data_IF_263109114148
#
_entry.id   IF_263109114148
#
_cell.length_a   1.000
_cell.length_b   1.000
_cell.length_c   1.000
_cell.angle_alpha   90.00
_cell.angle_beta   90.00
_cell.angle_gamma   90.00
#
_symmetry.space_group_name_H-M   'P 1'
#
loop_
_entity.id
_entity.type
_entity.pdbx_description
1 polymer ?
#
# COMPACT_ATOMS: atom_id res chain seq x y z
N UNK A 1 -29.15 9.08 -2.66
CA UNK A 1 -27.49 9.17 -2.76
C UNK A 1 -27.13 10.13 -4.52
N UNK A 2 -27.07 11.08 -4.09
CA UNK A 2 -27.06 11.55 -5.14
C UNK A 2 -25.14 12.18 -5.00
N UNK A 3 -24.54 12.15 -5.73
CA UNK A 3 -23.33 12.75 -5.68
C UNK A 3 -21.92 11.59 -5.94
N UNK A 4 -22.38 10.37 -6.85
CA UNK A 4 -20.87 9.99 -6.70
C UNK A 4 -20.55 9.42 -8.40
N UNK A 5 -20.98 10.26 -8.95
CA UNK A 5 -20.60 9.74 -10.93
C UNK A 5 -19.52 10.87 -11.36
N UNK A 6 -18.93 11.83 -10.62
CA UNK A 6 -18.07 12.82 -10.88
C UNK A 6 -17.07 13.02 -10.17
N UNK A 7 -16.97 11.95 -8.85
CA UNK A 7 -15.49 12.23 -8.67
C UNK A 7 -13.91 11.71 -8.84
N UNK A 8 -13.39 12.46 -9.66
CA UNK A 8 -11.88 11.97 -9.74
C UNK A 8 -10.92 12.31 -8.82
N UNK A 9 -10.39 11.42 -8.60
CA UNK A 9 -9.15 11.68 -7.69
C UNK A 9 -7.96 12.61 -7.82
N UNK A 10 -7.41 13.28 -7.11
CA UNK A 10 -6.20 14.38 -7.47
C UNK A 10 -5.33 13.23 -8.12
N UNK A 11 -4.71 12.16 -7.31
CA UNK A 11 -3.51 11.72 -8.38
C UNK A 11 -4.15 10.84 -9.64
N UNK A 12 -5.12 10.86 -9.38
CA UNK A 12 -5.83 10.18 -11.05
C UNK A 12 -5.54 11.21 -12.12
N UNK A 13 -6.49 12.35 -11.88
CA UNK A 13 -6.71 13.23 -12.21
C UNK A 13 -4.44 13.71 -12.85
N UNK A 14 -3.72 14.31 -12.04
CA UNK A 14 -2.29 14.14 -11.79
C UNK A 14 -1.68 12.94 -13.20
N UNK A 15 -1.88 11.91 -12.85
CA UNK A 15 -2.12 10.44 -13.99
C UNK A 15 -2.17 10.69 -15.52
N UNK A 16 -3.24 11.39 -15.30
CA UNK A 16 -4.10 11.47 -16.84
C UNK A 16 -3.70 13.05 -17.63
N UNK A 17 -3.31 13.73 -17.00
CA UNK A 17 -2.87 15.45 -17.39
C UNK A 17 -1.32 15.71 -17.45
N UNK A 18 -0.47 15.08 -16.73
CA UNK A 18 0.96 15.15 -16.80
C UNK A 18 1.58 13.90 -16.66
N UNK A 19 1.48 12.64 -16.16
CA UNK A 19 2.55 11.66 -15.43
C UNK A 19 2.68 11.02 -16.72
N UNK A 20 1.47 10.80 -17.97
CA UNK A 20 1.74 10.10 -18.55
C UNK A 20 2.45 11.08 -20.13
N UNK A 21 2.36 12.02 -20.10
CA UNK A 21 3.10 12.85 -21.50
C UNK A 21 4.26 12.78 -20.74
N UNK A 22 4.64 12.92 -19.38
CA UNK A 22 6.27 12.34 -18.74
C UNK A 22 6.40 11.27 -19.47
N UNK A 23 5.82 10.02 -18.97
CA UNK A 23 6.31 9.11 -18.76
C UNK A 23 6.65 8.47 -20.84
N UNK A 24 5.85 9.05 -21.49
CA UNK A 24 6.21 9.08 -22.79
C UNK A 24 7.21 9.53 -23.42
N UNK A 25 7.18 10.75 -23.22
CA UNK A 25 8.68 11.81 -23.43
C UNK A 25 9.81 11.25 -22.76
N UNK A 26 10.40 10.59 -21.68
CA UNK A 26 11.45 9.14 -21.08
C UNK A 26 11.45 8.05 -21.85
N UNK A 27 10.32 7.26 -22.10
CA UNK A 27 9.94 5.88 -22.43
C UNK A 27 10.47 5.87 -23.93
N UNK A 28 9.86 6.95 -24.59
CA UNK A 28 9.52 6.60 -26.08
C UNK A 28 8.19 5.79 -26.66
N UNK A 29 7.03 4.97 -25.49
CA UNK A 29 6.08 4.82 -25.84
C UNK A 29 5.28 4.88 -27.00
N UNK A 30 5.23 3.99 -27.88
CA UNK A 30 4.38 4.04 -29.69
C UNK A 30 2.87 4.30 -29.58
N UNK A 31 2.41 3.78 -28.40
CA UNK A 31 0.90 3.49 -27.89
C UNK A 31 0.54 4.13 -26.93
N UNK A 32 -0.27 4.69 -26.37
CA UNK A 32 -0.48 5.47 -24.85
C UNK A 32 -1.00 4.10 -24.44
N UNK A 33 -1.72 2.90 -24.63
CA UNK A 33 -1.91 1.52 -23.54
C UNK A 33 -0.87 1.48 -23.24
N UNK A 34 0.67 1.39 -24.09
CA UNK A 34 1.54 0.53 -22.89
C UNK A 34 1.90 1.66 -21.81
N UNK A 35 1.91 2.83 -21.85
CA UNK A 35 2.08 3.77 -20.93
C UNK A 35 1.89 3.13 -19.40
N UNK A 36 2.92 2.40 -18.23
CA UNK A 36 2.44 2.15 -17.15
C UNK A 36 1.34 2.52 -15.93
N UNK A 37 0.76 2.13 -15.55
CA UNK A 37 -0.15 2.85 -14.29
C UNK A 37 0.05 1.84 -12.78
N UNK A 38 -0.81 2.36 -12.42
CA UNK A 38 -0.73 1.57 -10.92
C UNK A 38 -2.04 0.77 -11.28
N UNK A 39 -1.93 -0.53 -10.96
CA UNK A 39 -3.13 -1.59 -11.14
C UNK A 39 -3.40 -1.72 -10.00
N UNK A 40 -2.90 -2.03 -8.59
CA UNK A 40 -3.45 -2.40 -7.23
C UNK A 40 -2.55 -1.56 -6.23
N UNK A 41 -2.70 -1.84 -4.97
CA UNK A 41 -2.30 -1.54 -4.00
C UNK A 41 -2.60 -2.94 -2.91
N UNK A 42 -1.83 -3.19 -2.41
CA UNK A 42 -1.99 -4.36 -1.70
C UNK A 42 -1.42 -4.23 0.07
N UNK A 43 -2.52 -3.97 0.95
CA UNK A 43 -1.81 -3.80 2.37
C UNK A 43 -1.69 -5.11 3.45
N UNK A 44 -0.84 -5.14 4.14
CA UNK A 44 -0.49 -7.02 4.60
C UNK A 44 -0.25 -6.56 5.67
N UNK A 45 -0.66 -6.75 6.50
CA UNK A 45 -0.52 -6.71 8.13
C UNK A 45 -0.33 -8.28 8.83
N UNK A 46 0.66 -8.72 8.88
CA UNK A 46 1.02 -9.77 10.16
C UNK A 46 1.04 -9.88 11.21
N UNK A 47 0.44 -10.35 12.13
CA UNK A 47 -0.31 -10.27 13.52
C UNK A 47 0.67 -11.74 13.80
N UNK A 48 1.82 -11.89 14.43
CA UNK A 48 2.65 -12.90 14.75
C UNK A 48 2.04 -13.16 16.01
N UNK A 49 1.56 -12.12 17.42
CA UNK A 49 1.35 -12.56 18.56
C UNK A 49 -0.23 -13.21 18.18
N UNK A 50 -0.95 -12.86 16.92
CA UNK A 50 -2.26 -14.10 17.02
C UNK A 50 -2.24 -15.45 17.80
N UNK A 51 -0.89 -16.13 17.66
CA UNK A 51 -0.71 -17.53 17.64
C UNK A 51 -1.14 -17.54 19.48
N UNK A 52 -1.03 -16.71 20.05
CA UNK A 52 -1.31 -16.99 21.49
C UNK A 52 -2.95 -15.90 21.59
N UNK A 53 -3.08 -15.13 21.02
CA UNK A 53 -4.44 -14.48 21.25
C UNK A 53 -4.92 -13.89 19.83
N UNK A 54 -5.94 -14.26 19.72
CA UNK A 54 -6.59 -14.15 18.50
C UNK A 54 -7.41 -13.08 18.14
N UNK A 55 -7.35 -12.28 19.42
CA UNK A 55 -8.29 -10.53 19.42
C UNK A 55 -7.49 -9.87 18.73
N UNK A 56 -6.04 -10.07 18.95
CA UNK A 56 -5.35 -9.14 18.54
C UNK A 56 -5.64 -9.35 16.67
N UNK A 57 -5.99 -10.19 15.58
CA UNK A 57 -6.36 -10.25 14.74
C UNK A 57 -7.37 -9.33 14.49
N UNK A 58 -8.59 -9.29 15.31
CA UNK A 58 -9.45 -8.53 15.43
C UNK A 58 -9.08 -7.13 15.41
N UNK A 59 -8.97 -6.67 16.36
CA UNK A 59 -8.34 -5.01 16.43
C UNK A 59 -7.29 -4.51 14.44
N UNK A 60 -6.15 -5.57 14.68
CA UNK A 60 -5.71 -5.32 13.68
C UNK A 60 -6.65 -4.84 11.82
N UNK A 61 -7.16 -5.92 11.64
CA UNK A 61 -8.19 -5.59 10.85
C UNK A 61 -9.40 -4.22 11.22
N UNK A 62 -9.54 -3.95 12.34
CA UNK A 62 -10.31 -2.53 12.42
C UNK A 62 -9.47 -1.61 12.26
N UNK A 63 -8.22 -1.69 12.28
CA UNK A 63 -7.27 -0.31 12.41
C UNK A 63 -6.86 -0.21 10.74
N UNK A 64 -6.66 -2.02 10.09
CA UNK A 64 -6.83 -1.81 9.02
C UNK A 64 -7.72 -1.30 7.75
N UNK A 65 -8.79 -1.63 8.28
CA UNK A 65 -10.24 -1.13 7.94
C UNK A 65 -10.19 0.56 7.62
N UNK A 66 -10.21 0.90 8.88
CA UNK A 66 -9.60 2.31 9.25
C UNK A 66 -8.79 3.23 8.01
N UNK A 67 -7.67 2.64 7.89
CA UNK A 67 -6.57 3.43 6.92
C UNK A 67 -6.95 3.23 5.74
N UNK A 68 -7.70 1.97 5.03
CA UNK A 68 -8.12 1.33 3.97
C UNK A 68 -10.05 1.75 3.28
N UNK A 69 -10.10 2.46 4.36
CA UNK A 69 -11.90 2.63 3.81
C UNK A 69 -12.75 1.79 3.04
N UNK A 70 -12.00 0.19 3.55
CA UNK A 70 -12.66 -0.64 3.17
C UNK A 70 -12.27 -1.82 4.13
N UNK A 71 -13.20 -2.45 4.33
CA UNK A 71 -12.81 -3.78 5.18
C UNK A 71 -12.04 -4.95 4.95
N UNK A 72 -11.09 -5.17 5.74
CA UNK A 72 -9.75 -5.72 5.73
C UNK A 72 -10.48 -7.14 5.83
N UNK A 73 -9.64 -8.50 5.16
CA UNK A 73 -9.80 -9.76 5.09
C UNK A 73 -8.77 -10.52 5.72
N UNK A 74 -9.39 -10.74 7.27
CA UNK A 74 -8.65 -11.98 7.77
C UNK A 74 -8.21 -12.94 6.99
N UNK A 75 -6.71 -13.41 7.22
CA UNK A 75 -5.56 -14.35 6.43
C UNK A 75 -5.41 -15.20 7.37
N UNK A 76 -5.99 -16.69 7.19
CA UNK A 76 -5.50 -17.89 7.67
C UNK A 76 -4.37 -18.77 7.50
N UNK A 77 -4.10 -19.34 7.86
CA UNK A 77 -2.74 -20.39 8.13
C UNK A 77 -3.30 -21.56 6.89
N UNK A 78 -2.59 -21.59 5.77
CA UNK A 78 -3.35 -23.06 5.11
C UNK A 78 -2.45 -24.13 5.24
N UNK A 79 -1.59 -24.03 6.64
CA UNK A 79 -0.35 -25.37 7.04
C UNK A 79 -0.13 -25.38 8.50
N UNK A 80 -0.11 -26.20 9.10
CA UNK A 80 0.54 -26.51 10.55
C UNK A 80 1.70 -26.41 10.21
N UNK A 81 2.26 -25.69 11.36
CA UNK A 81 4.23 -25.70 11.51
C UNK A 81 3.69 -25.32 12.88
N UNK A 82 4.93 -26.75 13.06
CA UNK A 82 5.09 -26.97 15.03
C UNK A 82 5.87 -25.90 15.40
N UNK A 83 7.03 -25.21 14.18
CA UNK A 83 8.30 -24.54 14.85
C UNK A 83 7.22 -22.70 15.32
N UNK A 84 6.71 -22.68 14.28
CA UNK A 84 5.60 -21.39 15.02
C UNK A 84 4.23 -21.68 15.72
N UNK A 85 3.81 -22.75 16.36
CA UNK A 85 3.19 -23.30 17.27
C UNK A 85 2.01 -23.12 16.32
N UNK A 86 1.72 -23.00 14.69
CA UNK A 86 0.65 -22.22 13.78
C UNK A 86 -0.21 -23.69 13.87
N UNK A 87 -0.90 -23.71 13.63
CA UNK A 87 -2.31 -24.89 13.26
C UNK A 87 -2.95 -24.21 11.89
N UNK A 88 -3.24 -25.37 11.45
CA UNK A 88 -4.45 -25.19 9.99
C UNK A 88 -5.74 -24.36 10.23
N UNK A 89 -6.12 -22.97 9.60
CA UNK A 89 -6.87 -22.50 9.77
C UNK A 89 -7.03 -21.55 11.05
N UNK A 90 -6.12 -21.36 11.59
CA UNK A 90 -5.46 -20.47 12.57
C UNK A 90 -5.82 -18.73 11.80
N UNK A 91 -6.61 -17.67 12.09
CA UNK A 91 -5.58 -16.58 11.92
C UNK A 91 -4.87 -16.17 12.13
N UNK A 92 -3.93 -15.51 11.41
CA UNK A 92 -2.48 -14.85 11.29
C UNK A 92 -2.35 -13.23 10.85
N UNK A 93 -2.72 -12.94 10.30
CA UNK A 93 -2.95 -11.58 9.89
C UNK A 93 -4.07 -10.76 9.21
N UNK A 94 -3.74 -9.75 8.38
CA UNK A 94 -5.21 -8.98 7.84
C UNK A 94 -4.49 -8.21 6.48
N UNK A 95 -5.24 -8.42 5.78
CA UNK A 95 -4.64 -8.09 4.21
C UNK A 95 -6.05 -7.03 3.58
N UNK A 96 -6.14 -6.14 3.02
CA UNK A 96 -6.95 -5.18 1.96
C UNK A 96 -6.06 -5.27 0.54
N UNK A 97 -6.79 -5.17 -0.55
CA UNK A 97 -6.59 -5.08 -1.98
C UNK A 97 -7.51 -3.64 -2.02
N UNK A 98 -6.22 -2.59 -2.64
CA UNK A 98 -7.04 -1.26 -2.98
C UNK A 98 -7.23 -1.18 -4.48
N UNK A 99 -8.44 -0.91 -5.51
CA UNK A 99 -8.19 -0.48 -6.58
C UNK A 99 -8.66 0.33 -7.25
N UNK A 100 -8.55 1.29 -8.45
CA UNK A 100 -9.18 2.25 -8.94
C UNK A 100 -9.10 3.50 -8.16
N UNK A 101 -10.54 4.60 -7.44
CA UNK A 101 -10.66 5.28 -7.09
C UNK A 101 -9.74 5.22 -5.64
N UNK A 102 -10.49 4.20 -5.03
CA UNK A 102 -9.75 4.18 -3.38
C UNK A 102 -8.03 3.67 -2.93
N UNK A 103 -7.42 3.32 -4.49
CA UNK A 103 -5.96 2.96 -4.92
C UNK A 103 -5.22 4.25 -4.92
N UNK A 104 -5.88 5.05 -5.69
CA UNK A 104 -5.25 6.38 -5.77
C UNK A 104 -5.28 7.49 -4.28
N UNK A 105 -6.96 7.65 -3.26
CA UNK A 105 -6.61 8.09 -2.41
C UNK A 105 -5.99 7.55 -1.61
N UNK A 106 -5.56 6.13 -1.32
CA UNK A 106 -4.59 5.42 -0.12
C UNK A 106 -3.20 6.04 -0.29
N UNK A 107 -3.15 6.13 -1.76
CA UNK A 107 -1.63 6.18 -2.68
C UNK A 107 -1.13 7.70 -2.08
N UNK A 108 -2.32 8.55 -2.27
CA UNK A 108 -2.21 10.44 -2.16
C UNK A 108 -1.84 10.60 -0.86
N UNK A 109 -2.63 9.85 0.07
CA UNK A 109 -2.41 10.03 1.99
C UNK A 109 -1.10 9.49 2.04
N UNK A 110 -0.72 8.56 1.27
CA UNK A 110 0.09 7.87 1.83
C UNK A 110 1.67 8.72 1.77
N UNK A 111 1.48 9.00 0.39
CA UNK A 111 3.12 10.36 0.04
C UNK A 111 2.56 11.99 0.64
N UNK A 112 1.85 12.06 0.67
CA UNK A 112 1.71 13.66 1.54
C UNK A 112 1.14 13.50 3.23
N UNK A 113 1.12 12.58 3.77
CA UNK A 113 0.82 12.26 5.20
C UNK A 113 1.17 11.78 5.96
N UNK A 114 1.46 10.21 5.83
CA UNK A 114 1.95 9.18 6.46
C UNK A 114 3.59 9.32 6.08
N UNK A 115 4.01 9.02 4.82
CA UNK A 115 5.34 8.88 5.00
C UNK A 115 6.15 10.32 5.72
N UNK A 116 5.94 11.52 5.33
CA UNK A 116 6.05 12.85 6.50
C UNK A 116 6.30 12.34 7.75
N UNK A 117 5.32 11.87 8.43
CA UNK A 117 4.99 11.44 9.94
C UNK A 117 5.69 10.65 10.74
N UNK A 118 6.46 9.44 9.48
CA UNK A 118 7.51 8.42 10.11
C UNK A 118 8.76 9.09 10.83
N UNK A 119 8.75 8.58 11.46
CA UNK A 119 10.19 8.80 12.55
C UNK A 119 11.27 8.50 11.75
N UNK A 120 12.30 9.37 11.78
CA UNK A 120 13.60 9.41 11.27
C UNK A 120 13.68 9.32 9.59
N UNK A 121 12.61 9.60 9.27
CA UNK A 121 12.13 9.96 7.54
C UNK A 121 13.29 9.94 6.63
N UNK A 122 14.03 8.80 5.94
CA UNK A 122 15.46 9.65 4.98
C UNK A 122 14.92 9.34 3.69
N UNK A 123 14.28 9.05 3.27
CA UNK A 123 13.38 8.31 1.82
C UNK A 123 13.70 7.34 1.66
N UNK A 124 12.79 6.48 0.64
CA UNK A 124 12.29 5.08 0.45
C UNK A 124 13.29 4.81 -0.24
N UNK A 125 13.81 3.35 -0.23
CA UNK A 125 14.63 2.70 -0.75
C UNK A 125 14.49 2.18 -2.30
N UNK A 126 14.87 2.96 -2.92
CA UNK A 126 15.13 3.01 -4.68
C UNK A 126 15.20 1.54 -5.02
N UNK A 127 15.80 0.78 -4.19
CA UNK A 127 16.39 -1.15 -4.76
C UNK A 127 14.85 -1.85 -4.23
N UNK A 128 14.11 -1.41 -3.86
CA UNK A 128 12.82 -2.20 -3.02
C UNK A 128 11.89 -2.89 -3.82
N UNK A 129 12.36 -2.87 -5.82
CA UNK A 129 11.73 -3.56 -6.38
C UNK A 129 12.19 -5.23 -6.48
N UNK A 130 10.81 -5.57 -7.40
CA UNK A 130 10.82 -7.20 -7.41
C UNK A 130 11.47 -7.56 -8.82
N UNK A 131 11.96 -6.58 -9.83
CA UNK A 131 12.44 -6.87 -10.99
C UNK A 131 11.58 -7.10 -12.15
N UNK A 132 9.81 -6.87 -11.75
CA UNK A 132 8.72 -7.02 -12.47
C UNK A 132 8.48 -5.48 -12.32
N UNK A 133 8.50 -4.55 -12.03
CA UNK A 133 7.90 -3.21 -11.48
C UNK A 133 6.47 -3.29 -10.79
N UNK A 134 7.30 -4.00 -9.70
CA UNK A 134 6.31 -4.10 -8.56
C UNK A 134 7.52 -3.31 -7.26
N UNK A 135 6.53 -2.47 -6.54
CA UNK A 135 7.40 -1.85 -5.44
C UNK A 135 7.09 -2.67 -4.01
N UNK A 136 7.50 -2.76 -2.85
CA UNK A 136 7.30 -2.94 -1.65
C UNK A 136 8.14 -2.53 -0.35
N UNK A 137 7.31 -2.01 0.16
CA UNK A 137 8.31 -1.31 1.03
C UNK A 137 7.21 -1.68 2.89
N UNK A 138 8.20 -1.74 3.78
CA UNK A 138 7.34 -2.03 5.34
C UNK A 138 7.39 -0.96 5.78
N UNK A 139 6.66 -0.66 6.52
CA UNK A 139 6.00 0.79 7.73
C UNK A 139 6.02 -0.23 8.67
N UNK A 140 7.16 0.82 10.03
CA UNK A 140 7.05 0.04 11.42
C UNK A 140 6.22 0.39 12.28
N UNK A 141 5.79 1.22 11.96
CA UNK A 141 4.52 1.95 12.69
C UNK A 141 3.48 2.43 12.42
N UNK A 142 2.21 1.64 12.14
CA UNK A 142 0.83 2.01 11.44
C UNK A 142 -0.02 3.48 12.00
N UNK A 143 0.89 3.42 13.30
CA UNK A 143 0.25 4.68 13.92
C UNK A 143 0.29 6.27 13.13
N UNK A 144 1.04 6.13 12.25
CA UNK A 144 1.25 7.46 11.21
C UNK A 144 0.16 7.72 10.35
N UNK A 145 -0.54 7.05 10.18
CA UNK A 145 -1.87 7.27 9.48
C UNK A 145 -2.92 8.16 10.68
N UNK A 146 -3.42 9.24 10.06
CA UNK A 146 -4.41 10.25 11.04
C UNK A 146 -5.30 9.51 11.57
N UNK A 147 -6.17 9.04 10.69
CA UNK A 147 -7.67 7.91 10.97
C UNK A 147 -7.35 7.00 12.37
N UNK A 148 -5.95 6.82 13.01
CA UNK A 148 -5.78 5.46 14.01
C UNK A 148 -6.06 6.81 15.06
N UNK A 149 -6.53 6.44 15.80
CA UNK A 149 -6.51 7.42 17.30
C UNK A 149 -5.46 6.71 18.34
N UNK A 150 -4.45 7.59 18.54
CA UNK A 150 -3.18 6.77 19.45
C UNK A 150 -3.60 6.06 20.99
N UNK A 151 -4.69 6.78 21.33
CA UNK A 151 -5.17 6.30 22.63
C UNK A 151 -6.28 4.78 22.69
N UNK A 152 -6.46 4.45 21.62
CA UNK A 152 -6.85 3.44 21.35
C UNK A 152 -6.47 2.25 20.72
N UNK A 153 -5.36 2.30 20.51
CA UNK A 153 -4.17 1.68 19.45
C UNK A 153 -3.98 0.46 21.01
N UNK A 154 -4.33 -0.49 20.87
CA UNK A 154 -3.46 -1.79 21.86
C UNK A 154 -2.22 -2.13 21.44
N UNK A 155 -1.55 -1.99 20.59
CA UNK A 155 -0.57 -2.60 20.18
C UNK A 155 0.36 -1.67 18.90
N UNK A 156 1.39 -1.45 18.72
CA UNK A 156 2.20 -0.52 17.80
C UNK A 156 2.44 -2.03 17.11
N UNK A 157 1.75 -1.80 15.63
CA UNK A 157 2.18 -3.18 14.45
C UNK A 157 2.80 -2.50 13.30
N UNK A 158 3.86 -3.16 12.99
CA UNK A 158 3.87 -3.09 11.21
C UNK A 158 2.92 -3.49 10.40
N UNK A 159 3.12 -2.70 8.80
CA UNK A 159 2.66 -2.84 7.87
C UNK A 159 3.14 -3.26 6.99
N UNK A 160 3.11 -3.99 5.02
CA UNK A 160 3.97 -3.99 4.48
C UNK A 160 2.66 -3.33 3.24
N UNK A 161 3.31 -2.51 2.87
CA UNK A 161 2.47 -1.88 1.32
C UNK A 161 3.42 -2.18 0.16
N UNK A 162 2.23 -2.75 -0.61
CA UNK A 162 2.96 -3.74 -2.18
C UNK A 162 1.99 -2.75 -2.87
N UNK A 163 3.13 -2.01 -4.00
CA UNK A 163 2.17 -0.90 -4.90
C UNK A 163 2.68 -2.13 -6.19
N UNK A 164 1.08 -2.80 -6.92
CA UNK A 164 1.21 -3.47 -7.76
C UNK A 164 1.66 -2.12 -9.83
N UNK A 165 2.15 -2.19 -9.99
CA UNK A 165 2.07 -1.21 -11.40
C UNK A 165 2.00 -2.28 -12.74
N UNK A 166 1.53 -1.92 -13.76
CA UNK A 166 2.01 -2.30 -15.38
C UNK A 166 2.88 -2.22 -15.70
N UNK A 167 3.60 -2.12 -15.20
CA UNK A 167 5.39 -1.41 -15.69
C UNK A 167 6.05 -2.99 -15.69
N UNK A 168 6.76 -3.24 -17.15
CA UNK A 168 7.32 -4.74 -17.16
C UNK A 168 8.67 -4.76 -16.61
N UNK A 169 9.53 -3.15 -16.11
CA UNK A 169 11.31 -3.11 -15.63
C UNK A 169 10.79 -2.11 -14.42
N UNK A 170 11.81 -2.21 -13.77
CA UNK A 170 11.91 -1.38 -12.43
C UNK A 170 12.28 -0.13 -12.54
N UNK A 171 13.22 0.59 -13.86
CA UNK A 171 13.21 1.95 -14.12
C UNK A 171 11.92 2.24 -14.62
N UNK A 172 10.70 1.93 -15.58
CA UNK A 172 9.54 2.58 -15.86
C UNK A 172 9.07 2.75 -14.15
N UNK A 173 8.54 1.71 -13.54
CA UNK A 173 8.07 1.28 -12.33
C UNK A 173 8.75 2.82 -11.22
N UNK A 174 9.98 3.36 -11.29
CA UNK A 174 10.64 3.98 -10.26
C UNK A 174 10.32 5.44 -10.85
N UNK A 175 10.39 5.47 -12.32
CA UNK A 175 9.76 6.97 -12.67
C UNK A 175 8.93 6.60 -12.80
N UNK A 176 7.55 6.06 -13.12
CA UNK A 176 6.15 6.46 -12.59
C UNK A 176 5.88 6.68 -11.23
N UNK A 177 6.39 6.07 -10.28
CA UNK A 177 6.55 6.61 -8.53
C UNK A 177 7.06 7.76 -8.63
N UNK A 178 8.77 7.96 -8.96
CA UNK A 178 8.73 9.37 -8.70
C UNK A 178 7.78 10.24 -9.57
N UNK A 179 7.18 10.54 -10.40
CA UNK A 179 6.55 11.38 -10.79
C UNK A 179 4.95 11.60 -9.78
N UNK A 180 4.92 10.66 -9.16
CA UNK A 180 3.80 10.52 -8.26
C UNK A 180 4.17 11.13 -6.93
N UNK A 181 5.54 12.23 -7.29
CA UNK A 181 6.28 12.36 -5.86
C UNK A 181 6.62 11.75 -4.90
N UNK A 182 6.93 10.66 -4.80
CA UNK A 182 7.47 9.64 -4.14
C UNK A 182 8.70 9.71 -3.63
N UNK A 183 9.00 9.86 -2.22
CA UNK A 183 10.07 10.14 -1.95
C UNK A 183 11.53 9.10 -1.81
N UNK A 184 11.85 8.80 -2.83
CA UNK A 184 13.11 8.11 -2.84
C UNK A 184 14.13 8.94 -1.99
N UNK A 185 14.86 7.82 -1.44
CA UNK A 185 16.62 8.37 -0.92
C UNK A 185 17.61 7.93 -2.21
N UNK A 186 18.24 9.36 -2.50
CA UNK A 186 18.83 9.57 -3.19
C UNK A 186 20.56 8.36 -3.49
#
# INVERSE_FOLDING_TARGET
MLDTTDYTPRLRALYDAEIKAKMREEFGYKNDMQIPKLDKIVLNMGVGKAVQDTKKVKFAQEDLTKIAGQHAVTTRAKKSVAGFRVREDMPLGTKVTLRSTRMYEFFDRLVTVALPRVRDFRGLNGKSFDGRGNYAMGLKEHIVFPEIEYDKVDEVRGMDIIICTTAPTDAEAKALLKFFNMPFNS
#
